data_IF_855569204688
#
_entry.id   IF_855569204688
#
_cell.length_a   1.000
_cell.length_b   1.000
_cell.length_c   1.000
_cell.angle_alpha   90.00
_cell.angle_beta   90.00
_cell.angle_gamma   90.00
#
_symmetry.space_group_name_H-M   'P 1'
#
loop_
_entity.id
_entity.type
_entity.pdbx_description
1 polymer ?
#
# COMPACT_ATOMS: atom_id res chain seq x y z
N UNK A 1 -4.04 -2.17 28.06
CA UNK A 1 -3.96 -3.89 27.78
C UNK A 1 -2.78 -4.20 27.01
N UNK A 2 -1.93 -5.49 26.99
CA UNK A 2 -1.04 -5.56 25.88
C UNK A 2 -1.34 -6.81 24.86
N UNK A 3 -1.54 -5.86 23.74
CA UNK A 3 -1.06 -7.01 22.47
C UNK A 3 0.11 -6.85 21.70
N UNK A 4 0.21 -8.09 21.42
CA UNK A 4 1.48 -8.55 20.94
C UNK A 4 1.19 -8.45 19.21
N UNK A 5 2.03 -8.07 18.79
CA UNK A 5 2.72 -8.10 17.03
C UNK A 5 3.34 -8.46 16.65
N UNK A 6 3.61 -9.19 15.73
CA UNK A 6 4.53 -10.50 14.93
C UNK A 6 4.37 -10.14 13.75
N UNK A 7 5.25 -9.96 13.16
CA UNK A 7 5.63 -9.51 11.75
C UNK A 7 6.78 -10.21 11.10
N UNK A 8 6.98 -10.83 9.74
CA UNK A 8 8.42 -10.47 8.95
C UNK A 8 8.58 -9.64 8.24
N UNK A 9 8.50 -8.06 8.71
CA UNK A 9 8.56 -7.35 7.71
C UNK A 9 9.47 -6.43 8.15
N UNK A 10 10.44 -5.54 7.25
CA UNK A 10 11.16 -4.77 7.76
C UNK A 10 10.22 -3.58 8.44
N UNK A 11 10.86 -3.34 9.84
CA UNK A 11 9.64 -1.98 10.04
C UNK A 11 9.88 -0.51 9.72
N UNK A 12 11.82 -0.70 9.05
CA UNK A 12 12.12 0.54 8.52
C UNK A 12 11.14 1.47 7.36
N UNK A 13 9.90 0.12 7.16
CA UNK A 13 9.43 0.54 5.51
C UNK A 13 8.15 0.59 5.72
N UNK A 14 7.47 -0.63 6.66
CA UNK A 14 6.11 -1.01 7.07
C UNK A 14 5.28 -0.10 7.92
N UNK A 15 4.73 0.87 7.09
CA UNK A 15 3.84 1.97 7.56
C UNK A 15 2.57 1.51 8.20
N UNK A 16 2.27 0.35 7.59
CA UNK A 16 0.94 -0.53 8.11
C UNK A 16 1.11 -0.90 10.12
N UNK A 17 2.01 -1.25 10.18
CA UNK A 17 2.45 -1.80 11.30
C UNK A 17 2.05 -0.95 12.02
N UNK A 18 3.38 0.40 12.08
CA UNK A 18 3.22 1.76 12.86
C UNK A 18 2.41 2.19 12.78
N UNK A 19 1.28 2.55 12.06
CA UNK A 19 0.04 2.81 12.15
C UNK A 19 -0.87 1.92 13.01
N UNK A 20 -0.87 1.11 13.15
CA UNK A 20 -1.77 0.17 13.80
C UNK A 20 -1.49 -0.28 15.39
N UNK A 21 -0.04 -0.28 15.28
CA UNK A 21 0.47 -0.17 16.62
C UNK A 21 0.24 1.25 17.42
N UNK A 22 0.44 2.38 16.67
CA UNK A 22 0.00 4.03 17.31
C UNK A 22 -1.19 3.74 17.55
N UNK A 23 -2.27 3.61 16.57
CA UNK A 23 -3.28 3.80 17.41
C UNK A 23 -4.08 2.70 18.60
N UNK A 24 -3.55 1.60 18.43
CA UNK A 24 -4.12 0.99 19.48
C UNK A 24 -3.26 1.50 20.85
N UNK A 25 -1.53 1.88 20.99
CA UNK A 25 -1.28 2.60 21.69
C UNK A 25 -1.65 3.78 22.21
N UNK A 26 -2.61 4.78 21.35
CA UNK A 26 -3.35 5.78 21.36
C UNK A 26 -4.98 5.33 21.89
N UNK A 27 -5.17 4.51 21.76
CA UNK A 27 -6.37 3.56 22.53
C UNK A 27 -6.08 3.29 24.01
N UNK A 28 -5.02 3.39 24.50
CA UNK A 28 -4.03 3.05 25.98
C UNK A 28 -4.49 1.50 25.97
N UNK A 29 -3.64 0.82 24.66
CA UNK A 29 -3.02 -0.67 25.19
C UNK A 29 -1.43 -0.83 25.35
N UNK A 30 -0.97 -1.56 25.99
CA UNK A 30 1.03 -1.61 25.35
C UNK A 30 0.93 -2.71 24.56
N UNK A 31 1.61 -2.17 23.68
CA UNK A 31 1.89 -2.57 22.24
C UNK A 31 3.59 -3.53 22.62
N UNK A 32 3.60 -4.81 21.98
CA UNK A 32 5.02 -4.97 21.94
C UNK A 32 5.23 -6.02 20.36
N UNK A 33 6.27 -5.84 20.07
CA UNK A 33 6.19 -6.13 18.64
C UNK A 33 7.56 -6.83 18.33
N UNK A 34 7.33 -8.08 17.50
CA UNK A 34 8.21 -9.15 17.09
C UNK A 34 8.30 -9.49 16.08
N UNK A 35 9.42 -8.48 15.22
CA UNK A 35 9.24 -8.58 14.07
C UNK A 35 11.37 -8.92 13.67
N UNK A 36 11.28 -9.28 12.01
CA UNK A 36 12.42 -9.29 11.98
C UNK A 36 13.51 -8.25 11.37
N UNK A 37 14.58 -8.59 11.84
CA UNK A 37 15.34 -7.32 11.84
C UNK A 37 16.35 -7.82 10.09
N UNK A 38 16.32 -6.57 9.13
CA UNK A 38 17.35 -7.07 7.83
C UNK A 38 18.39 -6.43 7.51
N UNK A 39 18.69 -5.31 8.62
CA UNK A 39 19.59 -4.72 8.76
C UNK A 39 19.79 -4.26 10.50
N UNK A 40 20.84 -3.76 11.19
CA UNK A 40 21.19 -2.93 12.05
C UNK A 40 20.75 -1.48 12.70
N UNK A 41 20.40 -0.77 11.39
CA UNK A 41 19.94 0.53 11.50
C UNK A 41 19.09 0.70 12.96
N UNK A 42 18.93 1.99 13.82
CA UNK A 42 18.05 2.45 14.70
C UNK A 42 16.95 2.11 13.93
N UNK A 43 15.91 1.95 14.70
CA UNK A 43 14.03 2.39 14.28
C UNK A 43 13.71 3.41 14.93
N UNK A 44 13.49 4.94 13.76
CA UNK A 44 13.22 6.09 14.68
C UNK A 44 11.76 6.28 14.67
N UNK A 45 11.03 6.95 15.88
CA UNK A 45 9.93 7.13 15.98
C UNK A 45 9.12 5.73 16.45
N UNK A 46 9.97 5.01 17.13
CA UNK A 46 9.44 3.74 17.47
C UNK A 46 9.39 3.36 18.77
N UNK A 47 10.10 4.55 19.69
CA UNK A 47 10.33 4.71 21.15
C UNK A 47 9.42 4.20 22.10
N UNK A 48 7.59 4.62 21.80
CA UNK A 48 6.63 4.09 22.20
C UNK A 48 6.24 2.56 22.27
N UNK A 49 7.38 1.53 21.89
CA UNK A 49 6.79 0.40 21.69
C UNK A 49 7.83 -0.58 22.15
N UNK A 50 7.62 -1.84 22.70
CA UNK A 50 8.36 -2.15 22.94
C UNK A 50 8.71 -3.25 22.26
N UNK A 51 10.03 -3.46 21.74
CA UNK A 51 10.27 -3.99 20.50
C UNK A 51 11.55 -5.11 20.23
N UNK A 52 11.28 -6.30 19.68
CA UNK A 52 12.50 -7.55 19.52
C UNK A 52 12.19 -7.73 18.11
N UNK A 53 13.80 -7.77 17.90
CA UNK A 53 14.20 -7.60 16.78
C UNK A 53 15.09 -9.01 16.56
N UNK A 54 14.01 -10.12 15.61
CA UNK A 54 14.82 -11.09 15.11
C UNK A 54 16.01 -10.77 13.98
N UNK A 55 16.97 -10.95 14.05
CA UNK A 55 18.01 -10.80 13.07
C UNK A 55 17.83 -12.08 11.89
N UNK A 56 18.11 -11.42 10.81
CA UNK A 56 17.78 -11.96 9.30
C UNK A 56 18.60 -12.44 8.52
N UNK A 57 19.60 -13.43 8.11
CA UNK A 57 20.33 -13.81 7.44
C UNK A 57 19.72 -13.56 5.55
N UNK A 58 20.09 -12.57 4.71
CA UNK A 58 19.38 -12.26 3.62
C UNK A 58 19.85 -13.42 3.10
N UNK A 59 21.17 -13.98 2.81
CA UNK A 59 21.86 -14.96 2.03
C UNK A 59 21.09 -16.43 1.95
N UNK A 60 20.20 -16.43 2.85
CA UNK A 60 19.74 -18.01 3.12
C UNK A 60 18.08 -18.01 2.16
N UNK A 61 17.80 -18.97 1.76
CA UNK A 61 16.94 -19.39 1.11
C UNK A 61 15.55 -19.46 1.61
N UNK A 62 14.53 -18.58 1.36
CA UNK A 62 13.24 -18.64 1.97
C UNK A 62 12.76 -19.95 2.88
N UNK A 63 13.28 -21.30 2.44
CA UNK A 63 13.05 -22.51 3.18
C UNK A 63 13.57 -22.55 4.31
N UNK A 64 14.48 -21.97 4.57
CA UNK A 64 15.59 -21.96 5.80
C UNK A 64 14.77 -20.57 6.85
N UNK A 65 14.59 -19.63 6.11
CA UNK A 65 14.39 -18.07 6.79
C UNK A 65 13.20 -18.54 8.05
N UNK A 66 11.67 -18.37 7.15
CA UNK A 66 10.94 -18.74 7.52
C UNK A 66 11.04 -19.62 8.89
N UNK A 67 11.33 -20.65 8.93
CA UNK A 67 11.58 -21.69 10.21
C UNK A 67 12.60 -21.70 11.06
N UNK A 68 13.59 -20.16 11.13
CA UNK A 68 14.42 -20.09 11.67
C UNK A 68 13.83 -19.15 12.48
N UNK A 69 13.09 -17.86 11.77
CA UNK A 69 12.09 -16.71 12.16
C UNK A 69 11.38 -18.00 13.07
N UNK A 70 10.46 -18.09 12.63
CA UNK A 70 9.70 -19.18 13.14
C UNK A 70 10.39 -19.67 15.09
N UNK A 71 11.23 -20.15 15.02
CA UNK A 71 12.09 -21.01 16.41
C UNK A 71 12.21 -20.12 17.34
N UNK A 72 12.79 -19.06 16.38
CA UNK A 72 13.12 -17.72 17.52
C UNK A 72 11.95 -17.03 17.92
N UNK A 73 11.08 -16.17 17.34
CA UNK A 73 10.00 -15.91 17.36
C UNK A 73 8.83 -16.37 18.46
N UNK A 74 8.61 -17.83 18.19
CA UNK A 74 7.68 -18.87 18.93
C UNK A 74 8.28 -18.06 20.41
N UNK A 75 9.63 -17.94 21.29
CA UNK A 75 9.56 -18.13 22.77
C UNK A 75 9.64 -16.95 23.61
N UNK A 76 9.69 -15.81 22.29
CA UNK A 76 9.22 -14.33 22.36
C UNK A 76 7.92 -14.27 22.56
N UNK A 77 7.39 -14.52 21.84
CA UNK A 77 5.59 -14.78 21.88
C UNK A 77 4.77 -15.42 22.99
N UNK A 78 5.64 -16.39 23.60
CA UNK A 78 5.35 -16.65 24.81
C UNK A 78 5.56 -15.92 25.85
N UNK A 79 7.00 -15.51 26.18
CA UNK A 79 7.29 -14.52 27.06
C UNK A 79 6.76 -13.29 27.12
N UNK A 80 5.85 -12.39 26.45
CA UNK A 80 5.35 -11.46 26.00
C UNK A 80 3.72 -11.34 26.91
N UNK A 81 3.51 -12.71 27.21
CA UNK A 81 2.08 -12.66 27.80
C UNK A 81 1.14 -11.75 27.07
N UNK A 82 0.39 -11.51 26.14
CA UNK A 82 -0.40 -10.62 26.01
C UNK A 82 -1.98 -10.83 26.41
N UNK A 83 -2.96 -9.73 25.98
CA UNK A 83 -4.60 -10.23 26.48
C UNK A 83 -4.49 -10.74 24.94
N UNK A 84 -4.11 -10.08 23.88
CA UNK A 84 -4.33 -10.72 22.34
C UNK A 84 -2.99 -10.76 21.68
N UNK A 85 -3.06 -11.59 20.88
CA UNK A 85 -2.02 -11.41 19.33
C UNK A 85 -2.30 -10.67 18.29
N UNK A 86 -1.61 -10.30 17.17
CA UNK A 86 -2.07 -9.87 16.27
C UNK A 86 -0.43 -10.34 15.36
N UNK A 87 -1.31 -11.07 14.39
CA UNK A 87 -0.21 -11.49 13.46
C UNK A 87 -0.36 -11.33 12.08
N UNK A 88 0.72 -10.48 11.49
CA UNK A 88 0.57 -9.81 10.01
C UNK A 88 1.00 -10.82 9.32
N UNK A 89 0.64 -10.67 8.34
CA UNK A 89 0.54 -11.71 6.98
C UNK A 89 0.81 -13.37 7.50
N UNK A 90 0.46 -13.89 6.31
CA UNK A 90 0.22 -15.91 6.96
C UNK A 90 1.79 -16.20 7.38
N UNK A 91 3.05 -15.71 6.66
CA UNK A 91 4.57 -15.82 6.76
C UNK A 91 4.78 -16.04 8.80
N UNK A 92 3.84 -15.47 9.13
CA UNK A 92 3.94 -15.36 10.94
C UNK A 92 2.81 -16.09 11.50
N UNK A 93 1.82 -16.71 10.57
CA UNK A 93 0.72 -17.24 11.26
C UNK A 93 0.93 -18.29 12.05
N UNK A 94 1.50 -19.17 11.56
CA UNK A 94 2.30 -20.32 12.27
C UNK A 94 2.43 -20.50 14.09
N UNK A 95 3.80 -19.48 14.35
CA UNK A 95 4.27 -19.43 15.71
C UNK A 95 3.08 -18.51 16.77
N UNK A 96 2.42 -17.65 15.62
CA UNK A 96 1.14 -16.91 16.50
C UNK A 96 0.08 -17.73 17.22
N UNK A 97 -0.26 -18.71 16.00
CA UNK A 97 -1.63 -19.47 16.64
C UNK A 97 -1.11 -20.60 17.35
N UNK A 98 0.25 -21.11 17.83
CA UNK A 98 0.89 -21.94 18.17
C UNK A 98 0.75 -21.49 19.53
N UNK A 99 1.02 -19.84 19.86
CA UNK A 99 1.80 -19.18 21.04
C UNK A 99 0.23 -18.67 21.52
N UNK A 100 -0.88 -18.11 20.94
CA UNK A 100 -2.38 -17.85 21.10
C UNK A 100 -3.31 -18.99 21.77
N UNK A 101 -3.14 -20.52 20.80
CA UNK A 101 -3.44 -21.80 21.63
C UNK A 101 -2.55 -21.88 22.93
N UNK A 102 -1.36 -21.68 22.98
CA UNK A 102 -0.84 -22.39 24.41
C UNK A 102 -1.28 -21.49 25.39
N UNK A 103 -1.47 -20.12 25.56
CA UNK A 103 -1.32 -19.25 26.85
C UNK A 103 -3.21 -19.26 26.45
N UNK A 104 -3.54 -19.56 25.98
CA UNK A 104 -5.41 -19.36 25.38
C UNK A 104 -5.81 -17.90 25.42
N UNK A 105 -5.62 -17.20 24.16
CA UNK A 105 -5.32 -16.11 24.09
C UNK A 105 -6.10 -15.60 22.43
N UNK A 106 -6.80 -14.49 22.38
CA UNK A 106 -7.37 -14.45 20.90
C UNK A 106 -6.15 -13.93 19.88
N UNK A 107 -6.41 -14.28 18.68
CA UNK A 107 -5.64 -13.94 17.90
C UNK A 107 -6.01 -13.43 16.32
N UNK A 108 -5.49 -11.88 16.02
CA UNK A 108 -6.07 -11.43 14.80
C UNK A 108 -5.08 -11.71 13.59
N UNK A 109 -5.51 -11.94 12.16
CA UNK A 109 -5.07 -12.27 11.53
C UNK A 109 -5.03 -10.89 10.79
N UNK A 110 -4.11 -10.50 10.53
CA UNK A 110 -4.05 -9.19 9.36
C UNK A 110 -3.23 -9.32 8.22
N UNK A 111 -3.93 -10.07 7.13
CA UNK A 111 -3.32 -10.01 5.96
C UNK A 111 -3.67 -8.93 4.87
N UNK A 112 -2.42 -8.61 5.01
CA UNK A 112 -1.91 -6.75 4.07
C UNK A 112 -1.76 -7.13 2.87
N UNK A 113 -1.71 -8.29 2.02
CA UNK A 113 -2.10 -8.44 0.80
C UNK A 113 -2.68 -9.93 0.57
N UNK A 114 -3.00 -10.11 -0.70
CA UNK A 114 -3.22 -11.66 -1.55
C UNK A 114 -2.49 -12.58 -1.75
N UNK A 115 -2.24 -12.84 0.06
CA UNK A 115 -0.90 -13.62 -0.26
C UNK A 115 -0.39 -14.57 -1.13
N UNK A 116 -1.45 -15.26 -1.28
CA UNK A 116 -1.27 -16.77 -2.20
C UNK A 116 -1.81 -16.07 -3.61
N UNK A 117 -2.35 -14.79 -3.72
CA UNK A 117 -2.14 -14.04 -4.85
C UNK A 117 -1.12 -13.10 -5.47
N UNK A 118 -0.11 -13.23 -4.51
CA UNK A 118 0.80 -12.10 -4.94
C UNK A 118 1.75 -12.86 -6.72
N UNK A 119 1.96 -12.06 -7.52
CA UNK A 119 2.80 -12.55 -8.63
C UNK A 119 3.90 -12.82 -8.56
N UNK A 120 4.68 -12.44 -7.62
CA UNK A 120 5.99 -13.14 -6.84
C UNK A 120 5.71 -14.98 -6.79
N UNK A 121 4.42 -15.35 -6.16
CA UNK A 121 3.73 -16.85 -6.06
C UNK A 121 3.13 -17.95 -7.32
N UNK A 122 2.37 -16.45 -8.37
CA UNK A 122 1.58 -16.75 -9.62
C UNK A 122 2.45 -18.25 -10.53
N UNK A 123 3.48 -17.95 -10.40
CA UNK A 123 4.91 -18.80 -11.28
C UNK A 123 5.58 -19.54 -10.75
N UNK A 124 4.94 -20.18 -9.39
CA UNK A 124 5.33 -20.61 -8.51
C UNK A 124 4.11 -21.81 -7.55
N UNK A 125 3.62 -22.64 -8.30
CA UNK A 125 2.63 -23.60 -7.92
C UNK A 125 2.65 -24.37 -6.58
N UNK A 126 4.20 -24.86 -6.99
CA UNK A 126 4.06 -25.78 -5.00
C UNK A 126 4.19 -24.90 -4.13
N UNK A 127 5.08 -23.72 -4.00
CA UNK A 127 5.31 -22.66 -2.87
C UNK A 127 3.76 -21.87 -2.76
N UNK A 128 3.06 -21.48 -3.97
CA UNK A 128 1.56 -21.34 -3.49
C UNK A 128 0.30 -22.41 -3.25
N UNK A 129 0.73 -23.35 -3.39
CA UNK A 129 0.13 -24.67 -2.89
C UNK A 129 0.54 -24.98 -1.57
N UNK A 130 1.62 -24.99 -0.53
CA UNK A 130 2.42 -24.84 0.42
C UNK A 130 1.66 -23.33 1.24
N UNK A 131 1.58 -22.74 1.00
CA UNK A 131 1.34 -21.13 1.58
C UNK A 131 -0.01 -21.20 1.48
N UNK A 132 -0.88 -22.01 0.60
CA UNK A 132 -2.42 -22.29 0.98
C UNK A 132 -2.93 -23.14 1.73
N UNK A 133 -2.26 -24.20 1.72
CA UNK A 133 -2.25 -25.37 2.85
C UNK A 133 -1.95 -24.67 3.92
N UNK A 134 -0.98 -24.14 4.32
CA UNK A 134 -0.52 -23.50 5.55
C UNK A 134 -1.92 -22.58 6.04
N UNK A 135 -1.97 -21.56 5.19
CA UNK A 135 -3.00 -20.60 5.46
C UNK A 135 -4.91 -21.20 6.05
N UNK A 136 -5.38 -22.11 5.26
CA UNK A 136 -6.43 -22.89 5.32
C UNK A 136 -6.63 -23.54 6.55
N UNK A 137 -5.54 -24.51 6.90
CA UNK A 137 -5.29 -25.07 8.14
C UNK A 137 -5.04 -24.15 9.21
N UNK A 138 -4.49 -22.80 9.11
CA UNK A 138 -4.82 -21.92 10.37
C UNK A 138 -5.77 -20.48 10.11
N UNK A 139 -6.37 -20.51 9.45
CA UNK A 139 -6.85 -19.30 9.07
C UNK A 139 -8.59 -19.48 10.33
N UNK A 140 -8.74 -20.89 10.24
CA UNK A 140 -10.04 -20.94 11.00
C UNK A 140 -9.62 -21.04 12.68
N UNK A 141 -8.69 -20.90 13.17
CA UNK A 141 -7.98 -20.75 14.43
C UNK A 141 -7.87 -19.33 15.10
N UNK A 142 -7.90 -18.37 14.31
CA UNK A 142 -7.82 -17.11 14.67
C UNK A 142 -9.12 -16.46 15.12
N UNK A 143 -9.57 -15.87 16.20
CA UNK A 143 -10.71 -14.94 16.74
C UNK A 143 -11.19 -13.88 15.46
N UNK A 144 -10.37 -12.83 15.00
CA UNK A 144 -10.28 -12.23 13.79
C UNK A 144 -10.27 -12.00 12.41
N UNK A 145 -10.36 -12.23 11.65
CA UNK A 145 -9.41 -11.72 10.26
C UNK A 145 -9.44 -9.97 9.26
N UNK A 146 -8.54 -9.45 9.20
CA UNK A 146 -8.18 -8.07 8.55
C UNK A 146 -7.71 -8.57 7.68
N UNK A 147 -8.49 -7.79 6.82
CA UNK A 147 -7.67 -7.65 4.92
C UNK A 147 -7.76 -6.16 4.59
N UNK A 148 -6.91 -5.81 3.69
CA UNK A 148 -7.43 -4.04 2.91
C UNK A 148 -8.56 -4.18 1.83
N UNK A 149 -8.82 -4.69 1.43
CA UNK A 149 -9.99 -4.38 0.46
C UNK A 149 -11.46 -5.38 1.02
N UNK A 150 -12.21 -4.83 0.15
CA UNK A 150 -13.80 -5.79 -0.19
C UNK A 150 -13.49 -6.71 -1.14
N UNK A 151 -12.81 -7.18 -2.20
CA UNK A 151 -13.00 -7.59 -3.20
C UNK A 151 -11.97 -8.97 -2.33
N UNK A 152 -11.14 -8.60 -1.59
CA UNK A 152 -10.09 -9.38 -0.91
C UNK A 152 -10.76 -10.29 0.49
N UNK A 153 -11.54 -9.63 1.08
CA UNK A 153 -12.38 -10.32 2.09
C UNK A 153 -13.50 -11.08 1.67
N UNK A 154 -14.39 -11.03 0.73
CA UNK A 154 -15.41 -11.86 -0.33
C UNK A 154 -14.09 -12.80 -0.58
N UNK A 155 -13.43 -12.78 -0.88
CA UNK A 155 -12.55 -13.65 -1.74
C UNK A 155 -12.15 -14.84 -0.76
N UNK A 156 -11.56 -14.56 0.80
CA UNK A 156 -10.94 -14.99 1.97
C UNK A 156 -12.53 -15.76 2.83
N UNK A 157 -13.43 -14.92 2.34
CA UNK A 157 -14.52 -15.66 2.92
C UNK A 157 -15.45 -16.84 2.05
N UNK A 158 -15.23 -16.62 0.69
CA UNK A 158 -15.24 -17.56 0.14
C UNK A 158 -14.86 -18.69 0.17
N UNK A 159 -13.46 -18.59 -0.02
CA UNK A 159 -12.24 -19.36 0.25
C UNK A 159 -12.06 -20.52 1.12
N UNK A 160 -12.41 -19.99 2.22
CA UNK A 160 -12.03 -20.67 3.81
C UNK A 160 -13.39 -20.86 4.88
N UNK A 161 -14.34 -20.35 3.98
CA UNK A 161 -15.80 -20.13 4.59
C UNK A 161 -15.77 -19.79 6.21
N UNK A 162 -15.33 -18.09 6.05
CA UNK A 162 -15.28 -17.54 7.11
C UNK A 162 -16.59 -16.12 6.94
N UNK A 163 -16.94 -15.85 8.12
CA UNK A 163 -18.00 -14.97 8.16
C UNK A 163 -17.18 -13.20 8.84
N UNK A 164 -17.39 -12.37 8.35
CA UNK A 164 -17.08 -11.08 8.96
C UNK A 164 -15.63 -10.66 8.76
N UNK A 165 -14.89 -11.09 7.89
CA UNK A 165 -13.67 -10.56 7.82
C UNK A 165 -13.68 -8.83 7.69
N UNK A 166 -13.05 -8.71 8.83
CA UNK A 166 -12.64 -6.87 8.74
C UNK A 166 -12.21 -6.23 7.85
N UNK A 167 -12.72 -5.46 7.01
CA UNK A 167 -11.52 -4.70 5.95
C UNK A 167 -11.42 -3.26 6.74
N UNK A 168 -9.84 -3.13 6.59
CA UNK A 168 -9.13 -2.15 6.94
C UNK A 168 -7.86 -1.64 6.05
N UNK A 169 -8.25 -0.73 5.47
CA UNK A 169 -7.69 0.00 4.12
C UNK A 169 -6.14 0.45 4.73
N UNK A 170 -4.94 -0.07 3.72
CA UNK A 170 -3.70 0.74 3.83
C UNK A 170 -3.55 2.61 3.43
N UNK A 171 -4.67 2.95 4.47
CA UNK A 171 -4.92 4.19 4.14
C UNK A 171 -3.69 4.97 4.52
N UNK A 172 -3.13 6.80 4.08
CA UNK A 172 -2.13 7.40 4.30
C UNK A 172 -3.07 8.02 5.96
N UNK A 173 -1.85 8.81 6.31
CA UNK A 173 -2.69 9.68 7.17
C UNK A 173 -3.01 10.57 6.98
N UNK A 174 -4.11 11.44 7.37
CA UNK A 174 -5.38 12.78 6.37
C UNK A 174 -3.74 13.71 6.56
N UNK A 175 -3.85 14.35 5.87
CA UNK A 175 -2.85 15.61 5.22
C UNK A 175 -3.62 16.93 4.38
N UNK A 176 -3.69 17.76 4.81
CA UNK A 176 -4.50 18.92 4.29
C UNK A 176 -3.88 19.34 2.85
N UNK A 177 -4.06 19.85 1.89
CA UNK A 177 -3.84 20.41 0.78
C UNK A 177 -2.83 21.63 0.91
N UNK A 178 -1.58 21.92 0.62
CA UNK A 178 -1.24 23.24 0.67
C UNK A 178 -0.63 23.91 -0.99
N UNK A 179 -0.47 25.09 -0.56
CA UNK A 179 0.31 25.75 -1.91
C UNK A 179 1.11 25.13 -2.44
N UNK A 180 1.72 24.85 -3.42
CA UNK A 180 2.70 24.09 -3.70
C UNK A 180 3.46 24.40 -5.18
N UNK A 181 4.34 24.53 -5.68
CA UNK A 181 4.67 24.73 -6.68
C UNK A 181 6.48 23.87 -7.13
N UNK A 182 6.51 22.98 -5.90
CA UNK A 182 8.19 22.17 -6.06
C UNK A 182 8.69 21.69 -6.96
N UNK A 183 7.37 20.99 -7.87
CA UNK A 183 7.46 20.22 -9.41
C UNK A 183 8.66 21.13 -9.86
N UNK A 184 7.91 22.39 -10.41
CA UNK A 184 7.85 23.24 -11.39
C UNK A 184 9.44 23.91 -11.15
N UNK A 185 9.41 24.59 -9.79
CA UNK A 185 10.90 24.99 -9.16
C UNK A 185 11.79 23.77 -9.18
N UNK A 186 11.34 22.33 -9.32
CA UNK A 186 12.68 21.60 -9.39
C UNK A 186 13.24 21.27 -10.61
N UNK A 187 12.46 21.62 -11.91
CA UNK A 187 12.31 21.19 -12.85
C UNK A 187 12.44 21.93 -13.90
N UNK A 188 12.60 23.19 -13.23
CA UNK A 188 12.63 24.75 -14.61
C UNK A 188 11.55 25.08 -15.37
N UNK A 189 10.63 24.47 -15.01
CA UNK A 189 9.03 24.60 -15.98
C UNK A 189 8.17 25.87 -15.78
N UNK A 190 7.39 25.55 -16.98
CA UNK A 190 6.85 27.33 -17.38
C UNK A 190 5.86 27.15 -15.64
N UNK A 191 5.15 28.28 -15.41
CA UNK A 191 4.19 28.26 -14.73
C UNK A 191 3.11 27.96 -15.16
N UNK A 192 2.58 28.16 -16.07
CA UNK A 192 1.08 27.20 -16.65
C UNK A 192 1.28 26.05 -17.56
N UNK A 193 1.93 25.26 -17.17
CA UNK A 193 2.67 24.37 -17.83
C UNK A 193 2.21 22.82 -16.67
N UNK A 194 0.37 22.53 -17.51
CA UNK A 194 0.29 21.62 -16.60
C UNK A 194 0.97 20.15 -16.16
N UNK A 195 0.72 19.95 -15.04
CA UNK A 195 1.62 18.73 -14.93
C UNK A 195 0.68 17.13 -14.35
N UNK A 196 1.19 16.62 -15.28
CA UNK A 196 0.78 14.55 -14.58
C UNK A 196 1.56 14.11 -13.80
N UNK A 197 1.37 13.58 -12.62
CA UNK A 197 2.06 13.17 -11.72
C UNK A 197 1.95 11.48 -11.74
N UNK A 198 3.01 10.59 -11.78
CA UNK A 198 3.59 9.45 -11.36
C UNK A 198 4.21 9.76 -10.04
N UNK A 199 3.57 8.82 -9.02
CA UNK A 199 4.58 8.90 -7.22
C UNK A 199 4.53 7.31 -6.82
N UNK A 200 5.89 6.61 -7.28
CA UNK A 200 6.18 5.62 -6.22
C UNK A 200 7.42 4.94 -6.98
N UNK A 201 7.36 3.36 -6.67
CA UNK A 201 8.11 2.57 -7.28
C UNK A 201 8.49 2.30 -9.00
N UNK A 202 9.37 2.26 -9.58
CA UNK A 202 9.46 2.22 -10.79
C UNK A 202 9.89 0.66 -11.13
N UNK A 203 8.43 -0.42 -11.29
CA UNK A 203 8.27 -1.49 -11.00
C UNK A 203 7.24 -1.90 -12.56
N UNK A 204 7.24 -2.99 -13.38
CA UNK A 204 7.25 -3.13 -14.25
C UNK A 204 5.58 -3.04 -14.13
N UNK A 205 4.53 -4.13 -13.08
CA UNK A 205 3.15 -3.84 -12.87
C UNK A 205 2.58 -2.72 -12.14
N UNK A 206 3.43 -1.11 -12.59
CA UNK A 206 2.81 -0.25 -12.30
C UNK A 206 2.41 0.85 -13.68
N UNK A 207 2.64 0.44 -14.78
CA UNK A 207 2.16 0.24 -16.24
C UNK A 207 3.16 1.94 -16.29
N UNK A 208 4.24 2.05 -16.28
CA UNK A 208 5.18 3.09 -16.32
C UNK A 208 5.28 3.02 -17.90
N UNK A 209 5.66 2.20 -18.52
CA UNK A 209 5.72 1.91 -20.00
C UNK A 209 4.49 3.01 -20.80
N UNK A 210 3.40 2.36 -20.53
CA UNK A 210 2.42 3.14 -21.12
C UNK A 210 1.64 4.10 -21.04
N UNK A 211 2.07 5.09 -19.58
CA UNK A 211 2.22 6.25 -18.98
C UNK A 211 2.66 7.07 -19.75
N UNK A 212 4.41 6.79 -20.13
CA UNK A 212 4.93 7.34 -21.30
C UNK A 212 4.67 7.66 -22.56
N UNK A 213 3.97 6.07 -23.06
CA UNK A 213 3.67 6.54 -24.55
C UNK A 213 2.55 6.68 -24.89
N UNK A 214 2.02 7.60 -23.93
CA UNK A 214 0.59 8.07 -23.64
C UNK A 214 1.00 9.51 -23.72
N UNK A 215 1.81 9.88 -23.09
CA UNK A 215 2.31 11.52 -22.86
C UNK A 215 3.46 11.77 -24.12
N UNK A 216 3.34 10.91 -25.12
CA UNK A 216 3.65 11.12 -26.86
C UNK A 216 2.62 12.48 -27.42
N UNK A 217 1.52 12.18 -26.90
CA UNK A 217 0.35 13.05 -26.99
C UNK A 217 0.13 14.63 -26.21
N UNK A 218 0.58 14.28 -25.80
CA UNK A 218 0.95 15.68 -24.20
C UNK A 218 1.37 17.13 -25.11
N UNK A 219 1.02 17.75 -25.64
CA UNK A 219 1.70 19.19 -26.85
C UNK A 219 1.77 19.95 -25.56
N UNK A 220 1.40 20.23 -24.38
CA UNK A 220 1.38 21.17 -23.65
C UNK A 220 2.17 20.82 -22.32
N UNK A 221 1.50 19.50 -21.93
CA UNK A 221 1.82 19.04 -20.12
C UNK A 221 3.03 18.40 -20.48
N UNK A 222 3.35 18.11 -18.89
CA UNK A 222 4.89 17.39 -18.60
C UNK A 222 4.19 16.05 -17.46
N UNK A 223 4.97 15.03 -18.07
CA UNK A 223 4.29 13.57 -17.31
C UNK A 223 5.86 13.91 -16.21
N UNK A 224 5.63 13.68 -14.76
CA UNK A 224 6.81 13.42 -14.10
C UNK A 224 6.40 12.66 -13.09
N UNK A 225 7.29 12.02 -13.18
CA UNK A 225 7.57 10.56 -12.21
C UNK A 225 8.34 10.56 -11.28
N UNK A 226 7.94 10.25 -9.89
CA UNK A 226 9.04 10.68 -8.83
C UNK A 226 9.06 9.71 -8.37
N UNK A 227 10.52 9.08 -8.13
CA UNK A 227 10.36 7.68 -7.55
C UNK A 227 11.71 7.19 -7.66
N UNK A 228 12.32 6.20 -7.83
CA UNK A 228 12.74 5.04 -8.34
C UNK A 228 12.67 3.14 -8.05
N UNK A 229 13.64 2.56 -9.06
CA UNK A 229 13.44 0.96 -8.88
C UNK A 229 13.93 0.33 -10.39
N UNK A 230 14.44 -0.71 -10.03
CA UNK A 230 14.81 -1.47 -10.90
C UNK A 230 14.11 -1.14 -12.93
N UNK A 231 13.61 -0.55 -12.89
CA UNK A 231 12.97 -0.13 -14.29
C UNK A 231 13.35 1.23 -14.89
N UNK A 232 14.04 1.71 -14.37
CA UNK A 232 14.36 3.31 -14.23
C UNK A 232 15.50 3.57 -15.41
N UNK A 233 16.15 2.48 -15.98
CA UNK A 233 17.57 2.95 -16.93
C UNK A 233 16.67 2.54 -18.25
N UNK A 234 15.32 1.34 -18.44
CA UNK A 234 14.68 0.79 -19.73
C UNK A 234 13.61 2.13 -19.74
N UNK A 235 13.00 2.53 -18.60
CA UNK A 235 11.71 4.07 -18.92
C UNK A 235 12.74 4.93 -19.49
N UNK A 236 13.96 5.17 -19.09
CA UNK A 236 14.48 6.53 -19.50
C UNK A 236 14.94 6.33 -20.89
N UNK A 237 15.25 5.49 -21.35
CA UNK A 237 16.16 4.88 -22.39
C UNK A 237 14.30 5.03 -23.39
N UNK A 238 13.40 4.30 -23.84
CA UNK A 238 11.90 4.15 -23.67
C UNK A 238 11.68 6.04 -24.42
N UNK A 239 11.78 7.30 -22.57
CA UNK A 239 12.09 8.12 -23.58
C UNK A 239 12.66 9.06 -24.23
N UNK A 240 13.93 8.46 -24.45
CA UNK A 240 14.97 8.56 -25.08
C UNK A 240 14.59 8.55 -26.85
N UNK A 241 14.06 6.86 -27.22
CA UNK A 241 13.70 6.67 -28.28
C UNK A 241 12.63 6.90 -28.96
N UNK A 242 11.66 7.85 -28.01
CA UNK A 242 10.91 8.17 -27.95
C UNK A 242 10.76 9.79 -28.38
N UNK A 243 11.91 10.76 -28.16
CA UNK A 243 12.23 11.88 -27.87
C UNK A 243 11.66 12.98 -26.82
N UNK A 244 11.18 12.47 -25.83
CA UNK A 244 9.67 12.49 -25.23
C UNK A 244 10.74 13.22 -24.08
N UNK A 245 12.19 13.82 -24.32
CA UNK A 245 13.10 14.28 -23.05
C UNK A 245 12.28 16.00 -22.59
N UNK A 246 11.39 16.32 -23.70
CA UNK A 246 10.88 17.55 -23.24
C UNK A 246 9.68 17.46 -22.65
N UNK A 247 9.27 16.10 -22.59
CA UNK A 247 7.34 16.00 -22.06
C UNK A 247 7.83 15.32 -20.50
N UNK A 248 8.63 14.16 -20.80
CA UNK A 248 8.81 12.85 -19.89
C UNK A 248 10.22 13.46 -18.95
N UNK A 249 9.93 13.92 -17.43
CA UNK A 249 10.91 13.79 -16.27
C UNK A 249 10.66 13.24 -15.28
N UNK A 250 11.80 12.58 -14.76
CA UNK A 250 12.38 12.10 -14.04
C UNK A 250 12.82 12.68 -12.62
N UNK A 251 12.14 13.07 -11.53
CA UNK A 251 12.42 13.06 -9.67
C UNK A 251 12.74 12.13 -8.86
N UNK A 252 13.99 12.14 -8.73
CA UNK A 252 14.82 10.80 -7.93
C UNK A 252 13.27 10.47 -6.55
N UNK A 253 13.91 9.83 -5.70
CA UNK A 253 13.02 9.31 -4.66
C UNK A 253 13.18 10.69 -3.65
N UNK A 254 12.04 11.15 -3.17
CA UNK A 254 12.15 12.21 -2.20
C UNK A 254 11.98 11.92 -0.82
N UNK A 255 12.17 12.56 -0.04
CA UNK A 255 11.96 12.15 1.29
C UNK A 255 10.49 12.44 1.66
N UNK A 256 9.89 10.97 2.46
CA UNK A 256 8.58 10.82 2.75
C UNK A 256 7.61 12.50 3.26
N UNK A 257 8.62 13.30 3.94
CA UNK A 257 7.76 14.15 4.93
C UNK A 257 7.84 15.50 3.71
N UNK A 258 8.53 15.36 2.34
CA UNK A 258 8.66 16.16 1.58
C UNK A 258 7.71 15.71 0.03
N UNK A 259 6.83 14.84 0.19
CA UNK A 259 6.23 13.97 -0.93
C UNK A 259 4.91 14.70 -1.04
N UNK A 260 4.52 14.87 -0.26
CA UNK A 260 3.09 15.77 -0.04
C UNK A 260 3.09 17.37 -0.85
N UNK A 261 4.31 17.41 -0.75
CA UNK A 261 4.56 19.05 -1.25
C UNK A 261 4.67 19.13 -3.35
N UNK A 262 5.30 17.76 -3.39
CA UNK A 262 5.75 17.67 -4.91
C UNK A 262 4.57 17.30 -5.18
N UNK A 263 3.43 16.23 -4.62
CA UNK A 263 1.92 15.85 -4.97
C UNK A 263 1.48 17.26 -5.02
N UNK A 264 1.29 17.92 -4.09
CA UNK A 264 0.44 19.13 -4.22
C UNK A 264 0.72 20.31 -5.50
N UNK A 265 1.79 20.35 -5.62
CA UNK A 265 1.74 20.85 -7.42
C UNK A 265 2.13 20.16 -8.31
N UNK A 266 0.97 18.83 -8.49
CA UNK A 266 0.91 18.51 -9.54
C UNK A 266 -0.80 19.09 -10.19
N UNK A 267 -1.57 18.62 -11.34
CA UNK A 267 -2.79 19.14 -11.60
C UNK A 267 -3.76 17.65 -11.80
N UNK A 268 -3.14 16.62 -12.02
CA UNK A 268 -3.64 15.14 -12.27
C UNK A 268 -2.37 13.76 -11.88
N UNK A 269 -3.40 13.13 -10.91
CA UNK A 269 -2.70 11.91 -10.27
C UNK A 269 -3.04 10.62 -11.10
N UNK A 270 -1.79 10.22 -11.27
CA UNK A 270 -1.44 8.52 -12.15
C UNK A 270 -1.78 7.55 -11.71
N UNK A 271 -2.58 6.23 -11.23
CA UNK A 271 -2.76 5.57 -10.36
C UNK A 271 -2.72 3.86 -11.33
N UNK A 272 -2.37 3.94 -12.35
CA UNK A 272 -2.46 3.20 -13.29
C UNK A 272 -1.20 2.05 -13.54
N UNK A 273 -2.18 0.70 -12.36
CA UNK A 273 -1.54 -0.45 -12.02
C UNK A 273 -2.30 -1.86 -13.08
N UNK A 274 -0.63 -2.42 -13.13
CA UNK A 274 -1.05 -3.50 -15.11
C UNK A 274 -0.90 -4.98 -13.77
N UNK A 275 -0.52 -5.34 -12.63
CA UNK A 275 -0.52 -6.56 -12.60
C UNK A 275 -0.82 -7.41 -12.67
N UNK A 276 0.28 -8.66 -12.91
CA UNK A 276 -0.80 -10.09 -12.85
C UNK A 276 -0.72 -10.48 -11.39
N UNK A 277 -2.27 -10.98 -11.47
CA UNK A 277 -3.00 -12.03 -10.18
C UNK A 277 -3.72 -11.16 -9.48
N UNK A 278 -4.53 -11.52 -8.85
CA UNK A 278 -5.63 -10.93 -7.83
C UNK A 278 -5.33 -10.01 -6.49
N UNK A 279 -4.02 -9.96 -6.34
CA UNK A 279 -3.10 -9.09 -5.78
C UNK A 279 -3.39 -7.67 -5.53
N UNK A 280 -2.66 -7.15 -7.15
CA UNK A 280 -2.58 -5.95 -7.82
C UNK A 280 -4.29 -6.03 -7.88
N UNK A 281 -5.04 -7.05 -9.15
CA UNK A 281 -6.32 -6.50 -9.51
C UNK A 281 -7.26 -5.79 -8.12
N UNK A 282 -7.24 -6.48 -6.84
CA UNK A 282 -8.15 -5.84 -5.53
C UNK A 282 -6.99 -5.04 -4.93
N UNK A 283 -5.98 -4.26 -5.44
CA UNK A 283 -5.13 -3.50 -4.65
C UNK A 283 -6.09 -2.17 -4.53
N UNK A 284 -6.13 -1.49 -3.35
CA UNK A 284 -5.65 -0.28 -3.42
C UNK A 284 -4.77 0.53 -2.91
N UNK A 285 -3.75 1.20 -3.61
CA UNK A 285 -2.57 1.46 -3.49
C UNK A 285 -2.26 3.10 -2.74
N UNK A 286 -1.30 3.50 -1.71
CA UNK A 286 -1.64 4.91 -0.98
C UNK A 286 -1.65 5.81 -1.80
N UNK A 287 -0.71 5.96 -3.02
CA UNK A 287 -0.73 7.00 -3.85
C UNK A 287 -2.10 7.33 -4.34
N UNK A 288 -3.44 6.67 -4.75
CA UNK A 288 -4.58 6.81 -4.99
C UNK A 288 -4.98 8.03 -3.94
N UNK A 289 -5.40 7.62 -2.48
CA UNK A 289 -5.52 8.39 -1.94
C UNK A 289 -4.58 9.84 -1.37
N UNK A 290 -3.45 9.70 -1.75
CA UNK A 290 -2.32 10.52 -1.30
C UNK A 290 -2.91 12.08 -2.30
N UNK A 291 -2.98 11.50 -3.60
CA UNK A 291 -3.69 12.38 -4.95
C UNK A 291 -4.86 12.88 -4.22
N UNK A 292 -5.87 12.41 -3.78
CA UNK A 292 -6.74 12.69 -3.29
C UNK A 292 -6.70 13.80 -2.29
N UNK A 293 -5.60 13.59 -1.25
CA UNK A 293 -5.87 14.53 -0.13
C UNK A 293 -4.71 15.68 -0.99
N UNK A 294 -4.02 15.51 -1.55
CA UNK A 294 -3.52 17.09 -2.98
C UNK A 294 -4.17 17.66 -3.58
N UNK A 295 -5.69 17.30 -3.55
CA UNK A 295 -6.31 17.65 -4.57
C UNK A 295 -7.04 17.46 -5.79
N UNK A 296 -6.07 16.64 -6.41
CA UNK A 296 -5.77 15.85 -7.72
C UNK A 296 -6.90 15.24 -8.28
N UNK A 297 -7.25 15.32 -9.40
CA UNK A 297 -8.41 14.73 -10.30
C UNK A 297 -7.27 13.44 -10.63
N UNK A 298 -8.04 12.11 -9.96
CA UNK A 298 -7.24 11.01 -9.94
C UNK A 298 -7.80 10.40 -11.95
N UNK A 299 -6.57 9.48 -12.63
CA UNK A 299 -7.14 8.65 -13.81
C UNK A 299 -6.19 7.28 -12.64
N UNK A 300 -7.26 6.08 -12.84
CA UNK A 300 -6.79 4.68 -11.91
C UNK A 300 -7.50 3.50 -12.24
N UNK A 301 -6.21 2.99 -12.34
CA UNK A 301 -6.77 1.29 -13.18
C UNK A 301 -8.70 0.85 -13.41
N UNK A 302 -9.21 0.31 -14.00
CA UNK A 302 -10.37 0.21 -13.35
C UNK A 302 -11.00 -1.18 -13.07
N UNK A 303 -9.83 -1.41 -12.26
CA UNK A 303 -9.75 -2.55 -10.88
C UNK A 303 -10.51 -2.31 -9.89
N UNK A 304 -11.66 -3.39 -9.56
CA UNK A 304 -12.55 -3.68 -8.77
C UNK A 304 -12.37 -2.28 -7.89
N UNK A 305 -11.96 -2.27 -7.05
CA UNK A 305 -11.62 -1.62 -5.60
C UNK A 305 -11.23 -0.27 -6.34
N UNK A 306 -9.97 0.14 -6.86
CA UNK A 306 -9.53 1.56 -7.14
C UNK A 306 -10.83 2.11 -8.10
N UNK A 307 -12.10 1.17 -9.04
CA UNK A 307 -13.07 1.61 -9.75
C UNK A 307 -14.02 2.45 -8.83
N UNK A 308 -14.75 1.27 -7.53
CA UNK A 308 -15.49 1.57 -6.67
C UNK A 308 -15.18 2.95 -6.12
N UNK A 309 -13.58 2.80 -5.67
CA UNK A 309 -13.25 4.43 -5.06
C UNK A 309 -13.67 5.55 -5.98
N UNK A 310 -13.23 5.55 -7.27
CA UNK A 310 -14.06 6.73 -8.12
C UNK A 310 -14.40 7.18 -8.30
N UNK A 311 -15.79 5.87 -8.41
CA UNK A 311 -16.91 6.13 -8.86
C UNK A 311 -17.83 6.32 -7.91
N UNK A 312 -17.57 5.99 -6.61
CA UNK A 312 -18.22 6.72 -5.19
C UNK A 312 -17.64 7.89 -5.09
N UNK A 313 -16.51 8.60 -5.01
CA UNK A 313 -16.24 9.85 -5.02
C UNK A 313 -16.17 10.65 -6.12
N UNK A 314 -16.08 10.09 -6.94
CA UNK A 314 -16.53 11.19 -8.56
C UNK A 314 -15.14 12.04 -8.82
N UNK A 315 -13.99 12.00 -7.76
CA UNK A 315 -12.57 12.11 -8.08
C UNK A 315 -11.67 12.11 -9.12
N UNK A 316 -12.32 11.50 -10.34
CA UNK A 316 -11.09 11.08 -11.57
C UNK A 316 -12.22 10.39 -12.27
N UNK A 317 -11.28 9.62 -13.49
CA UNK A 317 -12.01 8.80 -13.99
C UNK A 317 -11.03 7.33 -13.52
N UNK A 318 -11.44 6.23 -14.46
CA UNK A 318 -10.51 5.05 -14.36
C UNK A 318 -10.51 4.60 -16.10
N UNK A 319 -9.38 3.95 -16.41
CA UNK A 319 -9.25 3.11 -17.67
C UNK A 319 -8.63 1.93 -17.51
N UNK A 320 -8.37 0.76 -18.59
CA UNK A 320 -7.84 -0.14 -18.56
C UNK A 320 -5.99 0.65 -18.64
N UNK A 321 -5.34 -0.18 -17.69
CA UNK A 321 -4.15 0.33 -17.67
C UNK A 321 -3.00 -0.38 -19.21
N UNK A 322 -3.76 -1.16 -19.14
CA UNK A 322 -2.85 -1.33 -21.05
C UNK A 322 -3.40 -0.99 -22.05
N UNK A 323 -4.18 0.04 -22.44
CA UNK A 323 -4.64 0.40 -22.99
C UNK A 323 -4.43 2.40 -23.12
N UNK A 324 -3.43 2.72 -23.98
CA UNK A 324 -2.31 3.38 -24.03
C UNK A 324 -3.51 4.87 -24.31
N UNK A 325 -4.42 4.45 -25.98
CA UNK A 325 -5.44 5.25 -26.55
C UNK A 325 -6.60 5.71 -24.79
N UNK A 326 -7.06 4.78 -24.25
CA UNK A 326 -7.89 5.33 -23.34
C UNK A 326 -6.95 6.14 -22.33
N UNK A 327 -5.66 5.48 -22.43
CA UNK A 327 -5.43 6.54 -20.41
C UNK A 327 -5.18 8.26 -21.19
N UNK A 328 -4.76 8.21 -22.78
CA UNK A 328 -4.25 9.30 -23.52
C UNK A 328 -5.80 9.76 -23.57
N UNK A 329 -6.78 9.29 -23.63
CA UNK A 329 -8.22 9.96 -24.10
C UNK A 329 -8.36 10.70 -22.79
N UNK A 330 -8.38 9.91 -21.59
CA UNK A 330 -8.83 10.41 -20.17
C UNK A 330 -8.03 11.59 -19.71
N UNK A 331 -6.45 11.80 -19.88
CA UNK A 331 -5.72 12.70 -19.48
C UNK A 331 -6.31 13.78 -20.10
N UNK A 332 -6.01 13.90 -21.69
CA UNK A 332 -6.26 14.72 -22.72
C UNK A 332 -7.85 15.76 -21.54
N UNK A 333 -8.71 14.51 -21.41
CA UNK A 333 -10.19 15.33 -21.15
C UNK A 333 -10.27 15.50 -20.04
N UNK A 334 -8.73 15.62 -18.42
CA UNK A 334 -9.23 16.11 -17.21
C UNK A 334 -7.92 17.48 -17.56
N UNK A 335 -7.25 17.99 -18.72
CA UNK A 335 -6.57 18.83 -18.81
C UNK A 335 -7.31 19.70 -19.62
N UNK A 336 -7.74 19.46 -20.61
CA UNK A 336 -8.53 20.68 -21.52
C UNK A 336 -9.49 20.68 -20.89
N UNK A 337 -10.61 20.21 -19.79
CA UNK A 337 -11.89 20.68 -19.54
C UNK A 337 -11.43 21.34 -18.03
N UNK A 338 -11.29 22.87 -17.88
CA UNK A 338 -11.07 23.16 -16.35
C UNK A 338 -12.03 22.87 -15.44
N UNK A 339 -13.28 23.05 -16.24
CA UNK A 339 -14.47 22.76 -15.01
C UNK A 339 -14.99 21.22 -14.54
N UNK A 340 -14.80 20.62 -15.60
CA UNK A 340 -14.40 19.10 -14.69
C UNK A 340 -13.01 18.88 -13.90
N UNK A 341 -12.05 19.15 -14.43
CA UNK A 341 -10.77 19.54 -13.57
C UNK A 341 -11.29 19.81 -12.38
N UNK A 342 -11.65 21.02 -12.19
CA UNK A 342 -12.07 22.01 -10.66
C UNK A 342 -12.98 20.84 -10.15
N UNK A 343 -14.32 20.10 -10.90
CA UNK A 343 -15.27 19.05 -10.25
C UNK A 343 -14.13 18.06 -9.02
N UNK A 344 -13.73 17.90 -9.77
CA UNK A 344 -12.66 16.29 -9.32
C UNK A 344 -11.97 16.75 -8.31
N UNK A 345 -11.18 17.57 -8.74
CA UNK A 345 -10.14 18.35 -7.24
C UNK A 345 -11.22 18.65 -6.22
N UNK A 346 -12.43 19.48 -6.22
CA UNK A 346 -13.01 19.24 -4.96
C UNK A 346 -13.47 18.38 -4.36
N UNK A 347 -14.20 17.39 -5.09
CA UNK A 347 -14.20 15.81 -5.00
C UNK A 347 -13.27 14.70 -4.58
N UNK A 348 -12.32 15.35 -5.19
CA UNK A 348 -10.77 14.47 -4.40
C UNK A 348 -10.54 15.09 -2.59
N UNK A 349 -10.54 16.25 -2.42
CA UNK A 349 -10.51 17.13 -1.20
C UNK A 349 -11.42 16.29 -0.44
N UNK A 350 -13.02 16.32 -1.07
CA UNK A 350 -13.79 15.42 0.18
C UNK A 350 -13.81 13.89 0.43
N UNK A 351 -13.28 13.63 -0.69
CA UNK A 351 -13.36 12.07 -0.53
C UNK A 351 -11.79 11.47 0.35
N UNK A 352 -10.82 12.26 0.54
CA UNK A 352 -9.64 12.47 1.26
C UNK A 352 -10.03 12.28 2.67
N UNK A 353 -11.14 13.40 3.08
CA UNK A 353 -11.53 13.35 5.02
C UNK A 353 -12.36 12.25 5.14
N UNK A 354 -13.01 11.26 4.21
CA UNK A 354 -13.42 10.03 4.47
C UNK A 354 -12.59 8.53 4.20
N UNK A 355 -11.16 8.75 3.76
CA UNK A 355 -10.62 7.88 3.07
C UNK A 355 -9.00 7.99 3.65
N UNK A 356 -8.85 8.23 5.11
CA UNK A 356 -7.26 8.35 5.53
C UNK A 356 -7.86 7.60 6.82
N UNK A 357 -6.09 7.48 7.47
CA UNK A 357 -5.90 6.10 8.31
C UNK A 357 -6.47 6.42 9.75
N UNK A 358 -7.13 7.75 9.83
CA UNK A 358 -7.58 8.14 10.88
C UNK A 358 -9.71 7.56 11.21
N UNK A 359 -9.67 7.18 10.42
CA UNK A 359 -11.13 6.39 10.28
C UNK A 359 -10.75 5.30 10.17
N UNK A 360 -9.88 4.69 9.29
CA UNK A 360 -9.44 3.12 9.60
C UNK A 360 -9.45 2.89 11.00
N UNK A 361 -8.63 3.54 12.06
CA UNK A 361 -8.10 3.00 12.99
C UNK A 361 -9.30 3.18 14.06
N UNK A 362 -10.49 3.51 13.49
CA UNK A 362 -11.65 3.46 14.34
C UNK A 362 -12.06 2.09 14.45
N UNK A 363 -12.08 1.17 13.25
CA UNK A 363 -12.12 0.17 13.01
C UNK A 363 -11.48 -1.23 13.86
N UNK A 364 -10.03 -0.38 13.81
CA UNK A 364 -9.63 -1.24 14.32
C UNK A 364 -9.68 -1.46 16.07
N UNK A 365 -9.36 -0.19 16.74
CA UNK A 365 -9.28 -0.08 18.10
C UNK A 365 -11.27 -0.81 18.48
N UNK A 366 -12.50 -0.40 17.50
CA UNK A 366 -13.36 -0.98 18.24
C UNK A 366 -13.14 -2.47 18.07
N UNK A 367 -12.56 -3.43 16.70
CA UNK A 367 -12.34 -4.81 17.16
C UNK A 367 -11.31 -5.34 18.15
N UNK A 368 -10.46 -4.09 18.83
CA UNK A 368 -9.78 -5.08 20.17
C UNK A 368 -10.77 -4.13 21.41
N UNK A 369 -11.41 -3.37 21.45
CA UNK A 369 -13.14 -3.28 22.22
C UNK A 369 -13.68 -4.56 22.22
N UNK A 370 -14.06 -5.20 21.59
CA UNK A 370 -14.96 -6.13 21.27
C UNK A 370 -14.20 -8.07 21.46
N UNK A 371 -13.15 -7.73 20.99
CA UNK A 371 -12.05 -8.77 21.20
C UNK A 371 -11.75 -9.24 22.93
N UNK A 372 -11.36 -7.80 23.63
CA UNK A 372 -10.63 -7.68 24.73
C UNK A 372 -11.54 -7.75 26.05
#
# INVERSE_FOLDING_TARGET
>A
MRICMVAFNDLHFDYRIFRAATSLHRAGHQVTIIAAAFDSSPLEGWDDFEIQLNPIDRNRSLRRLYPDFWRRAFPLLLAARPAAYHAHDVDVLWPAVRAAKRLDRPLVYDSHEFWIEQSSLVDRPLMRALWSALERRLIGRVARVITVSASIAQDLEARYGLEDVLVLRNLPLFRERIDSDLIRQTLDLPADRPIVLYQGGFLTDNGLSEQIEAAAAFEQAALVLIGDGPNEAALREQVRAGGLEDRVYFIPRVPFHLLHNYTCSADVGLCLIKGSGKSFYYSLPNKLFEYMMAGLPVLASNFPEMQRVVDETAAGATADPADVDVIREQITALLEDPARRAASSRASLAAARRYNWEREADHLTNLYATLL
#
